data_IF_958635876800
#
_entry.id   IF_958635876800
#
_cell.length_a   1.000
_cell.length_b   1.000
_cell.length_c   1.000
_cell.angle_alpha   90.00
_cell.angle_beta   90.00
_cell.angle_gamma   90.00
#
_symmetry.space_group_name_H-M   'P 1'
#
loop_
_entity.id
_entity.type
_entity.pdbx_description
1 polymer ?
#
# COMPACT_ATOMS: atom_id res chain seq x y z
N UNK A 1 28.47 -2.52 -54.55
CA UNK A 1 28.35 -1.21 -54.01
C UNK A 1 27.18 -0.75 -52.76
N UNK A 2 26.10 -0.64 -53.04
CA UNK A 2 25.17 -0.36 -52.66
C UNK A 2 24.78 -1.37 -51.94
N UNK A 3 24.88 -2.59 -51.76
CA UNK A 3 24.22 -3.20 -51.42
C UNK A 3 25.11 -3.46 -50.05
N UNK A 4 26.89 -3.80 -50.01
CA UNK A 4 27.52 -3.47 -48.89
C UNK A 4 27.33 -2.79 -47.82
N UNK A 5 27.10 -1.11 -48.24
CA UNK A 5 26.85 0.22 -47.36
C UNK A 5 25.25 -0.45 -46.57
N UNK A 6 24.66 -1.37 -47.07
CA UNK A 6 23.32 -1.21 -46.44
C UNK A 6 23.15 -2.56 -45.36
N UNK A 7 24.15 -3.48 -45.74
CA UNK A 7 24.39 -4.35 -44.76
C UNK A 7 25.17 -4.22 -43.85
N UNK A 8 25.53 -2.71 -43.79
CA UNK A 8 27.10 -2.12 -43.14
C UNK A 8 25.65 -1.01 -41.83
N UNK A 9 25.29 -0.65 -42.60
CA UNK A 9 24.50 0.35 -41.61
C UNK A 9 23.04 -0.64 -40.99
N UNK A 10 22.58 -1.52 -41.43
CA UNK A 10 22.10 -2.90 -40.22
C UNK A 10 22.44 -3.54 -39.49
N UNK A 11 23.99 -3.61 -39.75
CA UNK A 11 24.86 -4.33 -38.42
C UNK A 11 25.02 -3.07 -37.34
N UNK A 12 25.23 -1.84 -37.82
CA UNK A 12 25.20 -0.58 -37.19
C UNK A 12 23.93 -0.51 -36.21
N UNK A 13 23.09 -0.42 -36.73
CA UNK A 13 21.88 -0.26 -35.98
C UNK A 13 21.39 -1.15 -35.02
N UNK A 14 22.15 -2.59 -35.46
CA UNK A 14 21.55 -3.48 -34.23
C UNK A 14 22.81 -3.41 -33.50
N UNK A 15 23.91 -3.15 -33.46
CA UNK A 15 24.87 -2.97 -32.45
C UNK A 15 24.79 -1.51 -31.50
N UNK A 16 24.47 -0.59 -31.97
CA UNK A 16 23.86 0.28 -31.56
C UNK A 16 22.59 0.48 -30.27
N UNK A 17 21.53 -0.12 -31.08
CA UNK A 17 20.86 -0.88 -30.08
C UNK A 17 20.88 -1.94 -29.07
N UNK A 18 21.82 -2.84 -29.19
CA UNK A 18 22.09 -3.34 -27.85
C UNK A 18 22.83 -2.76 -26.97
N UNK A 19 23.96 -1.39 -27.63
CA UNK A 19 24.52 -1.15 -26.33
C UNK A 19 23.49 -0.12 -25.77
N UNK A 20 22.52 0.59 -26.06
CA UNK A 20 21.79 1.56 -25.57
C UNK A 20 21.08 0.57 -24.60
N UNK A 21 20.81 -0.40 -24.52
CA UNK A 21 19.84 -1.23 -24.11
C UNK A 21 20.51 -1.75 -22.83
N UNK A 22 22.07 -1.93 -22.72
CA UNK A 22 23.11 -2.57 -21.80
C UNK A 22 23.19 -1.19 -20.69
N UNK A 23 23.41 0.69 -21.54
CA UNK A 23 23.70 1.81 -20.61
C UNK A 23 22.64 1.99 -20.02
N UNK A 24 20.97 1.34 -19.85
CA UNK A 24 19.95 1.43 -19.12
C UNK A 24 19.16 0.53 -18.29
N UNK A 25 20.01 0.13 -17.87
CA UNK A 25 19.87 -0.61 -16.47
C UNK A 25 20.21 0.15 -14.77
N UNK A 26 18.46 0.64 -15.27
CA UNK A 26 18.04 0.87 -13.67
C UNK A 26 18.65 0.23 -12.23
N UNK A 27 19.46 0.56 -11.70
CA UNK A 27 20.16 -0.23 -10.68
C UNK A 27 19.19 0.26 -9.17
N UNK A 28 18.54 -0.82 -8.97
CA UNK A 28 17.64 0.12 -7.73
C UNK A 28 18.46 0.30 -6.08
N UNK A 29 18.45 1.03 -5.88
CA UNK A 29 19.12 1.04 -4.68
C UNK A 29 18.54 0.15 -3.15
N UNK A 30 19.86 0.15 -2.75
CA UNK A 30 19.90 -0.64 -2.00
C UNK A 30 18.76 -0.68 -0.78
N UNK A 31 18.36 0.48 -0.01
CA UNK A 31 17.33 0.83 0.56
C UNK A 31 15.91 0.43 -0.09
N UNK A 32 15.65 1.25 -1.24
CA UNK A 32 14.53 1.12 -2.31
C UNK A 32 14.14 -0.55 -2.25
N UNK A 33 15.84 -1.74 -2.54
CA UNK A 33 15.00 -2.86 -3.02
C UNK A 33 14.93 -3.38 -1.70
N UNK A 34 15.53 -3.41 -0.44
CA UNK A 34 15.17 -3.95 0.64
C UNK A 34 13.43 -3.49 1.38
N UNK A 35 12.69 -2.19 1.32
CA UNK A 35 11.72 -1.98 1.76
C UNK A 35 10.69 -2.88 0.25
N UNK A 36 11.36 -2.40 -1.07
CA UNK A 36 10.17 -3.45 -1.81
C UNK A 36 10.42 -5.16 -1.49
N UNK A 37 11.04 -5.61 -1.06
CA UNK A 37 11.52 -6.97 -0.92
C UNK A 37 9.92 -7.05 0.30
N UNK A 38 10.03 -6.57 1.53
CA UNK A 38 9.46 -6.35 2.95
C UNK A 38 8.12 -5.81 2.60
N UNK A 39 7.62 -5.31 2.07
CA UNK A 39 6.42 -4.93 1.65
C UNK A 39 5.80 -5.85 0.84
N UNK A 40 6.06 -6.07 -0.40
CA UNK A 40 5.78 -7.18 -1.37
C UNK A 40 5.30 -8.63 -0.56
N UNK A 41 6.36 -8.66 0.61
CA UNK A 41 6.30 -10.15 1.32
C UNK A 41 4.92 -9.84 2.25
N UNK A 42 4.81 -8.65 2.99
CA UNK A 42 3.83 -8.47 4.16
C UNK A 42 2.37 -8.54 3.38
N UNK A 43 2.38 -8.01 2.29
CA UNK A 43 1.31 -7.80 1.09
C UNK A 43 0.66 -9.35 0.64
N UNK A 44 1.29 -9.72 0.56
CA UNK A 44 0.85 -11.06 -0.35
C UNK A 44 0.76 -12.25 1.22
N UNK A 45 1.48 -12.11 2.32
CA UNK A 45 1.10 -12.79 3.79
C UNK A 45 -0.27 -12.41 4.01
N UNK A 46 -0.47 -11.12 3.81
CA UNK A 46 -1.43 -10.52 4.60
C UNK A 46 -3.00 -10.75 3.98
N UNK A 47 -2.68 -10.32 2.35
CA UNK A 47 -3.84 -11.10 1.34
C UNK A 47 -4.36 -12.24 1.39
N UNK A 48 -3.38 -13.03 2.07
CA UNK A 48 -3.63 -14.24 1.65
C UNK A 48 -4.32 -14.46 3.17
N UNK A 49 -3.90 -14.23 4.14
CA UNK A 49 -4.57 -14.12 5.66
C UNK A 49 -5.95 -13.79 6.06
N UNK A 50 -5.96 -12.49 5.13
CA UNK A 50 -7.32 -12.07 5.58
C UNK A 50 -8.94 -11.98 3.60
N UNK A 51 -8.02 -12.82 2.90
CA UNK A 51 -8.49 -13.18 1.77
C UNK A 51 -9.12 -11.90 1.25
N UNK A 52 -8.01 -10.64 1.17
CA UNK A 52 -7.58 -9.44 0.20
C UNK A 52 -7.17 -8.92 -0.61
N UNK A 53 -7.22 -8.36 -1.48
CA UNK A 53 -6.55 -7.81 -2.86
C UNK A 53 -5.29 -6.75 -2.18
N UNK A 54 -4.54 -6.85 -2.42
CA UNK A 54 -3.05 -6.02 -2.42
C UNK A 54 -3.73 -4.83 -3.50
N UNK A 55 -3.54 -3.51 -3.42
CA UNK A 55 -3.98 -2.06 -3.81
C UNK A 55 -3.00 -1.49 -4.11
N UNK A 56 -2.21 -0.71 -2.87
CA UNK A 56 -1.13 -0.25 -2.73
C UNK A 56 0.01 -0.27 -1.78
N UNK A 57 0.58 0.88 -2.19
CA UNK A 57 2.34 1.25 -1.04
C UNK A 57 2.49 2.38 -0.89
N UNK A 58 2.64 3.27 0.32
CA UNK A 58 2.98 4.39 0.92
C UNK A 58 4.28 4.16 1.42
N UNK A 59 5.50 4.92 1.33
CA UNK A 59 6.67 4.79 1.99
C UNK A 59 6.91 6.33 2.02
N UNK A 60 7.31 6.56 3.00
CA UNK A 60 7.76 8.25 3.33
C UNK A 60 9.21 7.76 3.73
N UNK A 61 10.02 8.56 3.10
CA UNK A 61 11.86 8.29 3.06
C UNK A 61 12.56 10.06 3.39
N UNK A 62 11.33 10.66 4.15
CA UNK A 62 12.31 12.11 4.75
C UNK A 62 14.01 11.76 4.60
N UNK A 63 14.57 12.86 4.24
CA UNK A 63 15.92 12.90 4.07
C UNK A 63 16.71 11.37 4.16
N UNK A 64 16.38 10.84 3.26
CA UNK A 64 16.89 9.40 3.46
C UNK A 64 16.71 7.97 3.82
N UNK A 65 16.06 8.39 5.33
CA UNK A 65 15.53 7.26 6.19
C UNK A 65 14.24 7.27 6.02
N UNK A 66 13.74 5.57 5.98
CA UNK A 66 12.27 5.47 6.30
C UNK A 66 11.47 5.98 7.86
N UNK A 67 10.57 6.51 7.66
CA UNK A 67 10.20 6.91 8.83
C UNK A 67 8.76 6.49 8.93
N UNK A 68 7.96 6.18 7.61
CA UNK A 68 6.91 5.66 7.35
C UNK A 68 6.62 4.81 6.23
N UNK A 69 6.05 3.40 6.43
CA UNK A 69 5.27 2.14 5.82
C UNK A 69 3.99 2.21 5.61
N UNK A 70 3.13 1.98 4.53
CA UNK A 70 1.67 1.51 4.62
C UNK A 70 1.34 0.58 3.21
N UNK A 71 0.68 -0.48 3.93
CA UNK A 71 -0.14 -1.37 2.81
C UNK A 71 -1.64 -0.73 2.97
N UNK A 72 -1.60 -1.28 1.41
CA UNK A 72 -3.24 -0.94 1.34
C UNK A 72 -4.41 -1.91 0.34
N UNK A 73 -5.20 -2.25 0.54
CA UNK A 73 -6.19 -3.54 0.16
C UNK A 73 -7.31 -3.32 -0.24
N UNK A 74 -8.11 -4.29 -0.86
CA UNK A 74 -9.33 -3.92 -1.53
C UNK A 74 -10.16 -5.41 -0.68
N UNK A 75 -10.61 -5.13 0.19
CA UNK A 75 -11.55 -6.09 0.92
C UNK A 75 -13.10 -6.40 0.70
N UNK A 76 -13.20 -7.33 0.26
CA UNK A 76 -15.01 -7.61 -0.10
C UNK A 76 -15.82 -7.38 1.39
N UNK A 77 -16.61 -6.75 1.35
CA UNK A 77 -17.75 -6.64 2.32
C UNK A 77 -19.34 -6.58 2.58
N UNK A 78 -20.06 -6.35 3.02
CA UNK A 78 -19.79 -5.20 4.21
C UNK A 78 -19.23 -6.16 5.38
N UNK A 79 -18.33 -5.08 6.10
CA UNK A 79 -18.20 -5.98 7.24
C UNK A 79 -18.83 -5.15 8.30
N UNK A 80 -19.07 -5.55 9.87
CA UNK A 80 -18.70 -4.63 10.85
C UNK A 80 -17.89 -4.08 11.28
N UNK A 81 -17.85 -2.97 12.20
CA UNK A 81 -17.13 -2.21 12.71
C UNK A 81 -16.07 -3.35 13.68
N UNK A 82 -16.47 -3.76 14.21
CA UNK A 82 -15.40 -5.14 15.00
C UNK A 82 -14.49 -6.21 14.35
N UNK A 83 -15.51 -6.54 13.17
CA UNK A 83 -14.48 -7.30 11.97
C UNK A 83 -13.63 -6.83 11.49
N UNK A 84 -13.53 -5.26 11.42
CA UNK A 84 -12.95 -4.15 10.78
C UNK A 84 -11.37 -4.05 11.60
N UNK A 85 -11.76 -3.53 12.80
CA UNK A 85 -11.01 -3.42 13.98
C UNK A 85 -10.15 -4.60 14.43
N UNK A 86 -10.48 -5.53 14.04
CA UNK A 86 -9.73 -7.23 14.85
C UNK A 86 -9.20 -6.94 13.31
N UNK A 87 -9.25 -7.00 12.21
CA UNK A 87 -8.31 -7.46 10.82
C UNK A 87 -7.21 -6.29 11.07
N UNK A 88 -7.52 -4.50 11.12
CA UNK A 88 -6.76 -3.84 11.33
C UNK A 88 -5.65 -3.98 12.11
N UNK A 89 -5.80 -4.28 13.88
CA UNK A 89 -5.13 -4.57 14.97
C UNK A 89 -4.02 -5.35 14.35
N UNK A 90 -4.62 -6.82 14.29
CA UNK A 90 -3.77 -7.68 13.81
C UNK A 90 -2.71 -7.87 12.56
N UNK A 91 -3.12 -6.76 11.57
CA UNK A 91 -2.49 -6.77 10.52
C UNK A 91 -1.11 -5.81 10.90
N UNK A 92 -1.98 -4.36 11.02
CA UNK A 92 -0.67 -3.63 11.70
C UNK A 92 0.19 -4.21 12.57
N UNK A 93 -0.29 -4.92 13.30
CA UNK A 93 1.13 -5.80 14.82
C UNK A 93 1.62 -6.59 14.62
N UNK A 94 1.08 -7.43 13.05
CA UNK A 94 2.25 -8.98 12.40
C UNK A 94 2.80 -7.86 11.08
N UNK A 95 2.36 -6.77 10.41
CA UNK A 95 3.33 -5.99 9.55
C UNK A 95 4.85 -5.20 10.57
N UNK A 96 4.28 -4.77 11.65
CA UNK A 96 5.41 -4.18 12.39
C UNK A 96 6.26 -4.94 12.76
N UNK A 97 6.11 -5.91 13.45
CA UNK A 97 6.97 -7.14 14.26
C UNK A 97 7.92 -7.63 12.93
N UNK A 98 7.30 -7.93 11.70
CA UNK A 98 7.85 -8.06 10.19
C UNK A 98 8.66 -7.40 10.05
N UNK A 99 8.26 -6.04 9.99
CA UNK A 99 9.63 -4.66 9.71
C UNK A 99 10.72 -4.69 10.76
N UNK A 100 10.48 -4.89 11.94
CA UNK A 100 11.31 -4.80 12.90
C UNK A 100 12.19 -5.98 13.15
N UNK A 101 11.94 -7.34 12.16
CA UNK A 101 12.75 -8.20 12.43
C UNK A 101 13.53 -8.24 11.59
N UNK A 102 13.93 -7.73 10.09
CA UNK A 102 14.29 -7.67 9.16
C UNK A 102 15.58 -7.02 9.19
N UNK A 103 16.70 -7.67 9.29
CA UNK A 103 17.79 -6.83 9.60
C UNK A 103 18.45 -6.17 8.55
N UNK A 104 18.28 -6.49 7.10
CA UNK A 104 18.28 -5.75 6.27
C UNK A 104 17.66 -4.38 5.88
N UNK A 105 16.10 -4.36 5.76
CA UNK A 105 15.23 -3.24 6.14
C UNK A 105 15.86 -2.73 7.69
N UNK A 106 16.05 -3.13 8.57
CA UNK A 106 16.56 -1.98 9.92
C UNK A 106 17.67 -0.99 9.75
N UNK A 107 18.36 -1.38 8.85
CA UNK A 107 19.87 -0.46 9.07
C UNK A 107 18.89 1.04 8.11
N UNK A 108 17.95 1.33 6.93
CA UNK A 108 17.58 2.32 6.61
C UNK A 108 16.18 2.87 7.04
N UNK A 109 15.72 2.45 8.73
CA UNK A 109 15.08 2.76 9.35
C UNK A 109 15.81 4.14 10.40
N UNK A 110 14.69 5.45 10.68
CA UNK A 110 15.44 6.03 11.26
C UNK A 110 15.72 6.40 12.58
N UNK A 111 15.31 5.18 13.44
CA UNK A 111 15.38 4.54 14.85
C UNK A 111 15.55 3.26 14.90
N UNK A 112 16.13 2.74 13.31
CA UNK A 112 16.62 1.38 13.61
C UNK A 112 15.23 0.17 14.07
N UNK A 113 13.92 1.26 14.11
CA UNK A 113 12.88 0.33 14.25
C UNK A 113 11.43 1.29 14.02
N UNK A 114 10.50 0.74 13.81
CA UNK A 114 9.27 1.48 14.02
C UNK A 114 8.58 0.86 14.96
N UNK A 115 7.32 1.90 15.44
CA UNK A 115 6.12 1.94 16.17
C UNK A 115 5.15 1.85 15.43
N UNK A 116 3.67 1.56 16.07
CA UNK A 116 2.78 1.65 15.14
C UNK A 116 1.79 2.61 14.74
N UNK A 117 2.99 3.94 15.23
CA UNK A 117 2.64 5.12 14.72
C UNK A 117 3.42 5.58 13.41
N UNK A 118 4.36 4.63 13.03
CA UNK A 118 5.17 4.71 11.67
C UNK A 118 5.09 3.75 11.07
N UNK A 119 3.67 2.98 10.97
CA UNK A 119 2.85 2.27 10.09
C UNK A 119 1.86 2.60 9.59
N UNK A 120 1.15 1.98 8.82
CA UNK A 120 -0.19 2.14 7.94
C UNK A 120 -1.11 0.86 7.42
N UNK A 121 -2.44 0.41 7.88
CA UNK A 121 -2.68 -0.58 6.71
C UNK A 121 -4.27 0.08 6.67
N UNK A 122 -4.52 0.41 4.93
CA UNK A 122 -6.01 0.87 5.07
C UNK A 122 -6.50 -0.25 4.18
N UNK A 123 -7.72 -0.49 4.21
CA UNK A 123 -8.77 -0.87 3.61
C UNK A 123 -9.64 -0.37 3.03
N UNK A 124 -10.11 -1.14 1.74
CA UNK A 124 -10.80 0.06 0.85
C UNK A 124 -11.95 -1.46 1.03
N UNK A 125 -13.18 -1.16 1.32
CA UNK A 125 -14.15 -2.18 1.64
C UNK A 125 -15.08 -1.57 0.26
N UNK A 126 -15.49 -3.32 -0.86
CA UNK A 126 -15.62 -3.25 -2.03
C UNK A 126 -17.02 -4.37 -1.84
N UNK A 127 -17.83 -4.34 -2.88
CA UNK A 127 -18.71 -5.09 -3.00
C UNK A 127 -18.67 -6.43 -3.82
N UNK A 128 -18.91 -7.50 -4.28
CA UNK A 128 -18.98 -8.67 -4.93
C UNK A 128 -18.83 -8.15 -6.61
N UNK A 129 -18.39 -6.69 -6.93
CA UNK A 129 -18.52 -6.19 -8.28
C UNK A 129 -17.53 -5.18 -8.39
N UNK A 130 -16.90 -5.13 -7.63
CA UNK A 130 -15.28 -4.70 -7.47
C UNK A 130 -15.88 -2.74 -6.99
N UNK A 131 -17.07 -2.91 -6.64
CA UNK A 131 -17.44 -1.10 -6.06
C UNK A 131 -17.04 -0.97 -4.71
N UNK A 132 -16.71 0.41 -4.43
CA UNK A 132 -16.83 0.81 -3.64
C UNK A 132 -17.73 0.63 -3.10
N UNK A 133 -18.04 0.10 -1.28
CA UNK A 133 -19.01 0.22 -0.56
C UNK A 133 -19.42 1.69 -0.54
N UNK A 134 -20.75 2.02 -0.44
CA UNK A 134 -21.23 3.10 0.23
C UNK A 134 -22.13 3.23 1.86
N UNK A 135 -22.65 3.95 2.27
CA UNK A 135 -23.63 4.36 2.97
C UNK A 135 -24.88 3.43 2.85
N UNK A 136 -25.15 2.86 4.15
CA UNK A 136 -24.75 2.83 5.31
C UNK A 136 -23.63 1.97 6.01
N UNK A 137 -22.93 1.33 4.80
CA UNK A 137 -21.78 0.76 5.33
C UNK A 137 -20.46 1.66 5.17
N UNK A 138 -19.39 0.90 5.92
CA UNK A 138 -18.35 0.91 6.25
C UNK A 138 -17.38 1.21 4.61
N UNK A 139 -16.65 2.22 4.13
CA UNK A 139 -16.14 2.84 2.59
C UNK A 139 -14.99 2.36 2.76
N UNK A 140 -14.13 2.99 3.78
CA UNK A 140 -12.59 2.91 4.16
C UNK A 140 -12.45 2.88 5.19
N UNK A 141 -11.81 1.56 5.73
CA UNK A 141 -11.43 1.71 7.13
C UNK A 141 -9.48 1.95 7.24
N UNK A 142 -9.04 2.42 8.14
CA UNK A 142 -7.31 2.44 8.58
C UNK A 142 -6.89 2.32 9.53
N UNK A 143 -5.77 1.93 10.22
CA UNK A 143 -4.96 2.15 10.86
C UNK A 143 -3.38 3.20 10.19
N UNK A 144 -3.88 4.18 10.81
CA UNK A 144 -2.30 5.38 10.68
C UNK A 144 -2.27 6.06 11.74
N UNK A 145 -0.66 6.33 11.82
CA UNK A 145 -0.21 7.19 12.94
C UNK A 145 -0.79 7.08 14.67
N UNK A 146 -1.40 5.90 14.57
CA UNK A 146 -1.58 4.87 15.70
C UNK A 146 -2.93 4.97 16.40
N UNK A 147 -3.91 5.55 14.98
CA UNK A 147 -5.40 5.69 14.73
C UNK A 147 -6.25 5.01 14.38
N UNK A 148 -7.29 4.00 14.18
CA UNK A 148 -8.40 3.75 13.49
C UNK A 148 -9.19 4.76 13.20
N UNK A 149 -9.30 4.64 11.83
CA UNK A 149 -10.34 5.94 11.19
C UNK A 149 -11.51 4.87 10.46
N UNK A 150 -12.67 4.83 10.71
CA UNK A 150 -13.74 4.01 9.64
C UNK A 150 -14.75 5.23 9.10
N UNK A 151 -14.51 5.45 7.61
CA UNK A 151 -15.11 6.45 6.66
C UNK A 151 -16.32 5.76 6.27
N UNK A 152 -17.55 6.61 6.31
CA UNK A 152 -18.87 5.97 5.26
C UNK A 152 -18.46 7.11 3.97
N UNK A 153 -18.64 6.69 2.92
CA UNK A 153 -18.88 7.78 1.94
C UNK A 153 -19.96 7.84 1.41
N UNK A 154 -21.13 8.55 1.16
CA UNK A 154 -21.79 8.79 0.43
C UNK A 154 -21.71 9.62 -1.38
N UNK A 155 -22.60 8.68 -2.23
CA UNK A 155 -22.18 9.09 -3.21
C UNK A 155 -23.27 10.88 -3.47
N UNK A 156 -22.98 11.82 -3.61
CA UNK A 156 -23.33 13.33 -3.77
C UNK A 156 -23.22 13.69 -5.49
N UNK A 157 -24.03 14.17 -6.35
CA UNK A 157 -24.49 15.00 -7.14
C UNK A 157 -23.58 15.66 -7.10
N UNK A 158 -22.15 15.74 -8.29
CA UNK A 158 -21.76 17.27 -8.23
C UNK A 158 -21.99 18.17 -9.84
N UNK A 159 -22.49 18.97 -9.31
CA UNK A 159 -23.28 19.95 -10.45
C UNK A 159 -22.20 20.14 -11.48
N UNK A 160 -20.68 20.27 -11.21
CA UNK A 160 -20.04 20.99 -12.19
C UNK A 160 -19.34 19.38 -13.16
N UNK A 161 -19.24 18.47 -12.55
CA UNK A 161 -18.60 17.33 -13.44
C UNK A 161 -20.10 16.34 -13.56
N UNK A 162 -21.40 16.69 -13.52
CA UNK A 162 -22.37 16.02 -14.02
C UNK A 162 -22.71 14.98 -13.53
N UNK A 163 -22.08 14.49 -12.40
CA UNK A 163 -22.13 12.76 -11.80
C UNK A 163 -21.97 12.79 -10.29
N UNK A 164 -22.55 11.83 -10.06
CA UNK A 164 -22.08 11.14 -9.06
C UNK A 164 -20.65 11.36 -8.45
N UNK A 165 -20.07 11.66 -7.06
CA UNK A 165 -18.81 11.63 -6.53
C UNK A 165 -18.77 10.78 -5.24
N UNK A 166 -18.15 10.56 -4.98
CA UNK A 166 -17.92 9.43 -3.36
C UNK A 166 -17.40 10.60 -2.37
N UNK A 167 -18.38 11.53 -1.44
CA UNK A 167 -18.22 12.37 -0.23
C UNK A 167 -17.85 11.52 1.01
N UNK A 168 -17.33 12.11 2.05
CA UNK A 168 -17.66 11.33 3.40
C UNK A 168 -18.73 12.10 3.97
N UNK A 169 -19.42 10.89 4.13
CA UNK A 169 -20.77 10.91 5.04
C UNK A 169 -20.50 10.79 6.20
N UNK A 170 -19.61 10.24 7.01
CA UNK A 170 -19.73 10.46 8.60
C UNK A 170 -18.00 9.74 8.65
N UNK A 171 -16.78 10.16 9.83
CA UNK A 171 -15.72 9.78 10.51
C UNK A 171 -16.16 9.23 11.54
N UNK A 172 -15.25 7.91 11.81
CA UNK A 172 -15.05 7.57 13.17
C UNK A 172 -14.19 7.46 13.62
N UNK A 173 -13.17 7.34 14.93
CA UNK A 173 -12.25 7.33 15.08
C UNK A 173 -11.75 6.72 16.61
N UNK A 174 -10.96 5.76 17.17
CA UNK A 174 -10.32 5.74 18.10
C UNK A 174 -9.07 5.10 17.77
N UNK A 175 -8.52 5.01 19.44
CA UNK A 175 -6.95 5.13 19.31
C UNK A 175 -6.90 3.27 18.95
N UNK A 176 -5.48 3.17 18.95
CA UNK A 176 -5.13 1.80 18.87
C UNK A 176 -5.11 0.63 20.22
N UNK A 177 -4.98 1.90 21.28
CA UNK A 177 -5.01 1.22 22.52
C UNK A 177 -6.65 1.04 23.07
N UNK A 178 -7.45 1.90 22.90
CA UNK A 178 -8.95 2.14 23.10
C UNK A 178 -9.28 0.57 21.88
N UNK A 179 -8.90 0.42 20.35
CA UNK A 179 -9.43 -0.89 19.92
C UNK A 179 -8.94 -1.54 20.66
N UNK A 180 -7.87 -1.57 21.01
CA UNK A 180 -7.27 -3.13 21.48
C UNK A 180 -7.76 -4.01 22.79
N UNK A 181 -8.35 -2.71 23.49
CA UNK A 181 -9.03 -3.15 24.72
C UNK A 181 -10.38 -3.56 24.16
N UNK A 182 -11.02 -2.93 23.49
CA UNK A 182 -12.26 -3.35 23.27
C UNK A 182 -12.59 -5.04 22.50
N UNK A 183 -11.22 -5.64 21.74
CA UNK A 183 -10.48 -6.65 21.53
C UNK A 183 -10.49 -7.77 22.24
N UNK A 184 -10.09 -7.44 23.61
CA UNK A 184 -10.10 -8.27 24.20
C UNK A 184 -11.05 -8.03 25.63
N UNK A 185 -12.07 -7.35 25.67
CA UNK A 185 -13.26 -7.46 26.69
C UNK A 185 -14.48 -8.50 25.83
#
# INVERSE_FOLDING_TARGET
>A
MKWLVFILLTISTIIFYSSFKAHMKYEIPPDEKAVNKVMARNSQVLAKKYNMRPFGVSVAMPEGDIQFLELEFQICGPLSKEQVRKILIEAAHGFLADINADSNLCTYLKNHSLTIKDIGITLFLIDSSGRGLRDPNISIAKIIKGELEYDILADVYDDELKRNIPQFKSKSRETYEEALNKLSS
#
